data_IF_390315918981
#
_entry.id   IF_390315918981
#
_cell.length_a   1.000
_cell.length_b   1.000
_cell.length_c   1.000
_cell.angle_alpha   90.00
_cell.angle_beta   90.00
_cell.angle_gamma   90.00
#
_symmetry.space_group_name_H-M   'P 1'
#
loop_
_entity.id
_entity.type
_entity.pdbx_description
1 polymer ?
#
# COMPACT_ATOMS: atom_id res chain seq x y z
N UNK A 1 -0.95 -7.27 -9.24
CA UNK A 1 -1.66 -8.19 -8.20
C UNK A 1 -2.39 -6.68 -7.48
N UNK A 2 -1.20 -6.26 -6.74
CA UNK A 2 -1.34 -5.39 -5.58
C UNK A 2 -2.65 -4.36 -5.79
N UNK A 3 -2.10 -3.24 -6.96
CA UNK A 3 -3.34 -2.93 -7.79
C UNK A 3 -4.69 -3.32 -7.74
N UNK A 4 -5.01 -4.55 -8.39
CA UNK A 4 -6.18 -5.38 -7.86
C UNK A 4 -7.01 -5.35 -7.24
N UNK A 5 -6.42 -5.37 -5.84
CA UNK A 5 -6.13 -5.51 -4.57
C UNK A 5 -7.03 -4.10 -4.23
N UNK A 6 -6.27 -2.75 -4.26
CA UNK A 6 -6.29 -1.47 -3.92
C UNK A 6 -7.69 -1.52 -4.36
N UNK A 7 -8.30 -1.40 -5.47
CA UNK A 7 -9.01 -1.61 -6.62
C UNK A 7 -10.63 -1.94 -6.27
N UNK A 8 -10.14 -3.60 -5.64
CA UNK A 8 -11.32 -4.23 -5.31
C UNK A 8 -11.65 -3.64 -3.64
N UNK A 9 -10.54 -2.94 -2.79
CA UNK A 9 -11.14 -3.11 -1.49
C UNK A 9 -10.45 -4.34 -0.74
N UNK A 10 -9.97 -5.33 -1.48
CA UNK A 10 -9.77 -6.83 -0.98
C UNK A 10 -8.62 -6.31 0.21
N UNK A 11 -8.50 -5.84 1.62
CA UNK A 11 -7.70 -5.84 2.41
C UNK A 11 -7.05 -6.93 2.69
N UNK A 12 -7.18 -8.16 3.15
CA UNK A 12 -6.81 -9.52 3.24
C UNK A 12 -5.45 -9.68 2.34
N UNK A 13 -6.23 -9.70 0.99
CA UNK A 13 -5.43 -9.99 -0.11
C UNK A 13 -4.04 -9.64 -0.27
N UNK A 14 -4.69 -7.85 0.11
CA UNK A 14 -3.24 -7.45 0.34
C UNK A 14 -2.23 -7.02 0.89
N UNK A 15 -2.95 -7.49 2.30
CA UNK A 15 -1.63 -7.82 3.10
C UNK A 15 -1.25 -8.48 2.92
N UNK A 16 -1.79 -9.73 2.58
CA UNK A 16 -0.62 -11.18 2.10
C UNK A 16 0.30 -10.77 1.05
N UNK A 17 -0.52 -9.99 0.20
CA UNK A 17 0.80 -9.71 -1.06
C UNK A 17 2.06 -8.62 -0.21
N UNK A 18 1.77 -7.90 0.30
CA UNK A 18 2.35 -7.52 1.21
C UNK A 18 3.60 -7.84 1.95
N UNK A 19 2.90 -8.98 2.55
CA UNK A 19 4.20 -10.03 3.47
C UNK A 19 5.47 -10.62 2.57
N UNK A 20 4.04 -11.03 1.48
CA UNK A 20 5.17 -11.89 0.36
C UNK A 20 6.67 -10.62 -0.31
N UNK A 21 6.09 -9.95 -0.49
CA UNK A 21 7.18 -8.70 -1.16
C UNK A 21 7.91 -8.15 -0.11
N UNK A 22 7.80 -8.34 1.30
CA UNK A 22 8.61 -7.96 2.12
C UNK A 22 9.58 -8.75 1.95
N UNK A 23 9.39 -10.23 2.05
CA UNK A 23 10.19 -11.43 2.13
C UNK A 23 11.20 -11.44 0.82
N UNK A 24 10.42 -11.00 -0.38
CA UNK A 24 11.53 -10.32 -1.62
C UNK A 24 12.21 -9.17 -1.44
N UNK A 25 11.97 -8.41 -0.95
CA UNK A 25 13.10 -7.24 -0.30
C UNK A 25 14.17 -7.88 0.91
N UNK A 26 13.65 -8.25 1.46
CA UNK A 26 14.60 -8.42 2.50
C UNK A 26 15.75 -9.82 1.64
N UNK A 27 15.16 -10.17 0.69
CA UNK A 27 16.14 -11.06 0.38
C UNK A 27 16.65 -10.66 -0.51
N UNK A 28 16.49 -9.64 -1.65
CA UNK A 28 17.09 -8.60 -2.67
C UNK A 28 18.21 -8.18 -1.55
N UNK A 29 18.14 -7.31 -0.37
CA UNK A 29 18.60 -6.57 0.48
C UNK A 29 19.87 -7.29 0.75
N UNK A 30 19.86 -8.81 1.30
CA UNK A 30 21.11 -9.55 1.52
C UNK A 30 21.70 -9.58 0.43
N UNK A 31 21.55 -10.28 -0.76
CA UNK A 31 22.35 -10.27 -1.83
C UNK A 31 22.31 -8.95 -2.43
N UNK A 32 21.80 -7.68 -1.75
CA UNK A 32 22.92 -6.51 -2.50
C UNK A 32 24.09 -6.45 -1.57
N UNK A 33 24.14 -6.96 -0.05
CA UNK A 33 25.04 -6.77 0.70
C UNK A 33 25.93 -7.55 0.66
N UNK A 34 26.17 -8.68 -0.12
CA UNK A 34 27.32 -9.38 -0.94
C UNK A 34 27.63 -8.95 -1.96
N UNK A 35 27.33 -7.94 -2.64
CA UNK A 35 27.89 -7.35 -3.62
C UNK A 35 28.50 -5.99 -2.91
N UNK A 36 28.45 -5.67 -1.75
CA UNK A 36 29.41 -4.43 -1.02
C UNK A 36 30.69 -4.30 -1.80
N UNK A 37 31.73 -4.97 -0.91
CA UNK A 37 33.10 -5.57 -1.07
C UNK A 37 33.37 -5.25 -2.51
N UNK A 38 32.46 -5.39 -3.81
CA UNK A 38 32.57 -5.27 -5.00
C UNK A 38 32.73 -4.04 -5.30
N UNK A 39 31.62 -3.26 -5.06
CA UNK A 39 31.30 -1.77 -5.50
C UNK A 39 32.46 -0.80 -4.93
N UNK A 40 33.45 -1.30 -3.83
CA UNK A 40 34.43 -0.67 -3.34
C UNK A 40 35.38 -0.65 -4.08
N UNK A 41 35.55 -2.28 -5.19
CA UNK A 41 36.63 -2.77 -6.00
C UNK A 41 36.24 -2.11 -7.81
N UNK A 42 35.49 -1.54 -8.36
CA UNK A 42 34.44 -1.40 -8.91
C UNK A 42 35.07 -1.39 -10.33
N UNK A 43 36.53 -0.34 -10.09
CA UNK A 43 37.58 0.27 -10.91
C UNK A 43 38.41 -1.38 -11.19
N UNK A 44 38.48 -1.51 -10.09
CA UNK A 44 39.50 -2.70 -10.39
C UNK A 44 39.41 -3.76 -11.26
N UNK A 45 37.80 -4.59 -10.76
CA UNK A 45 37.07 -5.10 -11.62
C UNK A 45 36.58 -4.99 -13.09
N UNK A 46 36.38 -3.66 -13.48
CA UNK A 46 36.18 -3.18 -15.32
C UNK A 46 37.47 -3.69 -15.87
N UNK A 47 38.93 -3.02 -15.48
CA UNK A 47 40.18 -3.61 -15.62
C UNK A 47 40.41 -5.05 -15.86
N UNK A 48 39.87 -5.49 -15.14
CA UNK A 48 40.32 -7.14 -14.88
C UNK A 48 39.37 -8.20 -15.60
N UNK A 49 38.02 -7.57 -15.94
CA UNK A 49 37.08 -8.74 -16.61
C UNK A 49 37.53 -8.32 -18.33
N UNK A 50 37.10 -9.41 -19.25
CA UNK A 50 36.75 -9.71 -20.20
C UNK A 50 35.69 -8.78 -20.85
N UNK A 51 36.64 -7.96 -21.75
CA UNK A 51 35.10 -6.53 -22.50
C UNK A 51 33.76 -7.62 -22.55
N UNK A 52 33.49 -8.25 -23.21
CA UNK A 52 32.16 -9.20 -23.35
C UNK A 52 31.79 -9.51 -21.78
N UNK A 53 32.33 -9.61 -21.30
CA UNK A 53 32.06 -10.11 -19.81
C UNK A 53 31.13 -8.62 -19.15
N UNK A 54 32.36 -7.59 -19.05
CA UNK A 54 32.01 -6.50 -18.40
C UNK A 54 30.54 -5.66 -19.25
N UNK A 55 30.79 -5.96 -20.75
CA UNK A 55 29.00 -5.48 -21.31
C UNK A 55 28.20 -6.41 -20.76
N UNK A 56 28.19 -7.50 -20.44
CA UNK A 56 27.28 -8.42 -20.04
C UNK A 56 26.82 -8.36 -18.70
N UNK A 57 27.95 -7.91 -17.46
CA UNK A 57 27.48 -7.44 -16.55
C UNK A 57 27.08 -5.92 -16.66
N UNK A 58 27.15 -5.05 -17.25
CA UNK A 58 26.73 -3.71 -17.24
C UNK A 58 25.20 -4.02 -18.32
N UNK A 59 24.80 -4.92 -18.72
CA UNK A 59 23.61 -5.29 -19.16
C UNK A 59 22.59 -5.58 -18.50
N UNK A 60 22.95 -6.32 -17.36
CA UNK A 60 22.19 -6.59 -16.57
C UNK A 60 22.07 -6.23 -15.22
N UNK A 61 22.93 -4.41 -14.48
CA UNK A 61 22.61 -3.49 -14.01
C UNK A 61 21.88 -2.67 -14.41
N UNK A 62 22.23 -2.38 -15.57
CA UNK A 62 21.15 -1.69 -16.28
C UNK A 62 19.41 -2.50 -16.20
N UNK A 63 19.17 -3.63 -16.24
CA UNK A 63 18.20 -4.38 -16.33
C UNK A 63 17.94 -4.27 -15.33
N UNK A 64 17.94 -4.59 -14.00
CA UNK A 64 18.02 -4.38 -12.25
C UNK A 64 17.65 -2.88 -12.27
N UNK A 65 18.33 -1.26 -12.41
CA UNK A 65 17.83 -0.25 -11.94
C UNK A 65 16.46 -0.13 -12.87
N UNK A 66 16.42 -0.73 -14.17
CA UNK A 66 14.83 0.18 -14.90
C UNK A 66 13.83 -1.07 -14.27
N UNK A 67 14.59 -1.94 -13.59
CA UNK A 67 13.23 -2.89 -12.76
C UNK A 67 12.74 -1.73 -11.88
N UNK A 68 13.79 -1.25 -11.09
CA UNK A 68 13.59 -1.02 -9.35
C UNK A 68 12.78 0.02 -9.61
N UNK A 69 13.19 0.93 -11.04
CA UNK A 69 12.82 2.09 -11.71
C UNK A 69 11.23 2.16 -11.59
N UNK A 70 10.86 1.04 -12.16
CA UNK A 70 9.26 0.42 -12.25
C UNK A 70 8.62 0.51 -11.55
N UNK A 71 9.44 -0.51 -10.47
CA UNK A 71 8.52 -0.41 -9.01
C UNK A 71 8.27 0.69 -8.38
N UNK A 72 9.21 1.44 -8.46
CA UNK A 72 9.40 2.46 -7.36
C UNK A 72 8.14 3.50 -8.27
N UNK A 73 7.99 3.34 -9.15
CA UNK A 73 7.04 4.47 -9.67
C UNK A 73 5.39 3.75 -9.62
N UNK A 74 5.33 2.63 -9.37
CA UNK A 74 3.98 1.66 -9.28
C UNK A 74 3.48 1.90 -7.67
N UNK A 75 4.72 2.03 -7.08
CA UNK A 75 4.46 1.94 -5.48
C UNK A 75 4.10 3.57 -5.53
N UNK A 76 4.25 4.08 -6.05
CA UNK A 76 3.90 6.14 -5.78
C UNK A 76 2.37 6.04 -6.79
N UNK A 77 1.93 5.45 -7.68
CA UNK A 77 0.49 5.00 -7.91
C UNK A 77 -0.27 4.77 -7.21
N UNK A 78 0.02 3.57 -6.88
CA UNK A 78 -0.69 2.85 -5.32
C UNK A 78 -1.13 3.59 -4.28
N UNK A 79 0.05 4.20 -3.75
CA UNK A 79 0.23 4.61 -2.67
C UNK A 79 -1.00 5.94 -3.05
N UNK A 80 -0.80 6.64 -4.12
CA UNK A 80 -1.82 7.74 -4.19
C UNK A 80 -3.47 7.14 -4.43
N UNK A 81 -3.24 5.81 -5.25
CA UNK A 81 -4.63 5.53 -5.09
C UNK A 81 -4.96 4.99 -3.57
N UNK A 82 -3.86 4.49 -2.94
CA UNK A 82 -4.34 4.00 -1.77
C UNK A 82 -4.93 5.88 -0.81
N UNK A 83 -4.20 6.47 -0.49
CA UNK A 83 -4.91 7.74 -0.12
C UNK A 83 -6.23 8.45 -1.34
N UNK A 84 -6.50 8.03 -2.25
CA UNK A 84 -7.58 8.97 -2.79
C UNK A 84 -8.81 7.82 -1.86
N UNK A 85 -8.38 6.45 -2.15
CA UNK A 85 -9.64 5.73 -1.63
C UNK A 85 -9.81 5.41 -0.09
N UNK A 86 -9.28 6.10 0.62
CA UNK A 86 -9.30 6.49 1.96
C UNK A 86 -9.84 7.78 2.15
N UNK A 87 -9.75 9.26 0.98
CA UNK A 87 -10.24 10.06 1.50
C UNK A 87 -11.90 9.69 0.73
N UNK A 88 -12.44 9.15 -0.11
CA UNK A 88 -13.16 8.46 -0.63
C UNK A 88 -14.33 7.64 0.76
N UNK A 89 -13.90 7.10 1.21
CA UNK A 89 -14.39 6.04 2.35
C UNK A 89 -14.93 7.17 3.45
N UNK A 90 -13.67 7.83 3.94
CA UNK A 90 -13.80 9.43 4.89
C UNK A 90 -15.33 10.15 4.65
N UNK A 91 -15.40 10.15 3.53
CA UNK A 91 -16.35 10.73 2.40
C UNK A 91 -17.79 10.43 2.72
N UNK A 92 -17.65 9.46 2.07
CA UNK A 92 -19.31 8.28 2.33
C UNK A 92 -19.42 8.30 3.79
N UNK A 93 -18.14 8.00 4.84
CA UNK A 93 -18.91 7.69 6.46
C UNK A 93 -19.51 9.35 6.78
N UNK A 94 -18.78 10.35 6.58
CA UNK A 94 -19.52 11.75 6.82
C UNK A 94 -20.86 11.54 6.21
N UNK A 95 -21.08 11.39 5.16
CA UNK A 95 -22.26 11.42 4.46
C UNK A 95 -23.03 10.52 5.49
N UNK A 96 -22.91 9.12 5.85
CA UNK A 96 -23.92 8.64 6.64
C UNK A 96 -23.80 8.99 8.03
N UNK A 97 -22.92 9.23 8.68
CA UNK A 97 -23.13 10.05 9.72
C UNK A 97 -24.12 11.53 9.57
N UNK A 98 -24.01 12.19 8.63
CA UNK A 98 -24.80 13.04 8.21
C UNK A 98 -26.30 12.93 8.31
N UNK A 99 -26.35 11.82 7.68
CA UNK A 99 -27.98 11.23 7.17
C UNK A 99 -28.18 10.62 8.60
N UNK A 100 -27.63 10.00 9.03
CA UNK A 100 -28.06 9.69 10.79
C UNK A 100 -28.88 10.35 11.85
N UNK A 101 -27.56 11.49 11.79
CA UNK A 101 -27.98 12.81 12.60
C UNK A 101 -29.60 13.22 11.75
N UNK A 102 -29.49 13.60 10.82
CA UNK A 102 -30.99 14.34 9.91
C UNK A 102 -31.95 12.99 10.71
N UNK A 103 -31.90 11.99 10.30
CA UNK A 103 -32.87 10.94 10.48
C UNK A 103 -33.22 10.90 11.95
N UNK A 104 -32.38 11.23 12.93
CA UNK A 104 -32.71 11.65 14.02
C UNK A 104 -33.00 13.05 15.15
N UNK A 105 -33.20 13.61 14.08
CA UNK A 105 -33.72 15.41 14.65
C UNK A 105 -35.11 15.18 13.93
N UNK A 106 -35.02 14.57 12.90
CA UNK A 106 -36.79 14.33 12.09
C UNK A 106 -37.58 13.28 12.93
N UNK A 107 -36.87 12.13 13.83
CA UNK A 107 -37.82 11.44 14.43
C UNK A 107 -38.57 12.42 15.82
N UNK A 108 -37.99 13.35 16.02
CA UNK A 108 -37.83 14.10 17.10
C UNK A 108 -37.62 13.14 18.76
N UNK A 109 -38.00 14.31 20.09
CA UNK A 109 -37.49 13.72 20.96
C UNK A 109 -38.67 12.22 20.99
N UNK A 110 -38.55 11.15 21.22
CA UNK A 110 -39.25 10.30 21.76
C UNK A 110 -39.80 11.01 22.97
N UNK A 111 -41.21 11.26 22.96
CA UNK A 111 -41.97 11.62 23.85
C UNK A 111 -42.17 10.05 25.04
N UNK A 112 -41.68 9.93 25.57
CA UNK A 112 -41.62 9.06 26.33
C UNK A 112 -42.48 8.68 26.53
N UNK A 113 -43.88 7.97 26.22
CA UNK A 113 -45.29 7.82 26.10
C UNK A 113 -45.54 7.66 27.07
N UNK A 114 -46.71 8.28 27.71
CA UNK A 114 -47.50 7.64 28.67
C UNK A 114 -46.91 7.51 29.79
N UNK A 115 -46.73 7.72 30.80
CA UNK A 115 -46.59 7.00 32.52
C UNK A 115 -47.97 6.85 32.33
N UNK A 116 -48.66 5.51 31.93
CA UNK A 116 -49.31 4.87 32.84
C UNK A 116 -49.22 5.03 34.27
N UNK A 117 -49.65 6.02 34.95
CA UNK A 117 -49.86 5.95 36.07
C UNK A 117 -51.17 5.60 36.74
N UNK A 118 -50.99 4.13 37.03
CA UNK A 118 -52.03 3.54 37.86
C UNK A 118 -52.21 4.05 39.03
N UNK A 119 -53.30 4.57 39.08
CA UNK A 119 -53.71 5.14 40.28
C UNK A 119 -55.11 4.60 40.52
N UNK A 120 -54.18 3.77 41.66
CA UNK A 120 -55.36 2.46 42.58
C UNK A 120 -55.88 3.81 43.80
N UNK A 121 -56.84 3.83 43.10
CA UNK A 121 -57.67 4.83 44.60
C UNK A 121 -57.89 3.95 45.47
#
# INVERSE_FOLDING_TARGET
RQRACIESGDTDRLLGLLGERSTIIESIARSAERLTPYAESWSAIETALPEAAWRDLQRRLDAIASIADGIAKRDLEDSALIEKNKESIADKLAGVNKSRAAAQAYAGPRKSGARFQDREA
#
